data_IF_980293028299
#
_entry.id   IF_980293028299
#
_cell.length_a   1.000
_cell.length_b   1.000
_cell.length_c   1.000
_cell.angle_alpha   90.00
_cell.angle_beta   90.00
_cell.angle_gamma   90.00
#
_symmetry.space_group_name_H-M   'P 1'
#
loop_
_entity.id
_entity.type
_entity.pdbx_description
1 polymer ?
#
# COMPACT_ATOMS: atom_id res chain seq x y z
N UNK A 1 9.79 -17.46 31.98
CA UNK A 1 8.23 -17.14 31.24
C UNK A 1 7.50 -18.23 31.11
N UNK A 2 5.93 -18.23 31.80
CA UNK A 2 4.88 -19.04 31.29
C UNK A 2 4.59 -19.15 29.30
N UNK A 3 4.96 -19.96 28.47
CA UNK A 3 4.65 -19.86 27.28
C UNK A 3 2.56 -18.78 27.27
N UNK A 4 3.20 -18.21 26.26
CA UNK A 4 1.73 -17.57 25.96
C UNK A 4 0.49 -18.58 25.91
N UNK A 5 -0.89 -18.42 26.96
CA UNK A 5 -1.82 -19.44 26.75
C UNK A 5 -2.28 -19.34 25.32
N UNK A 6 -3.09 -20.86 25.56
CA UNK A 6 -3.56 -21.00 24.33
C UNK A 6 -4.58 -20.05 23.58
N UNK A 7 -5.38 -19.35 24.42
CA UNK A 7 -6.19 -18.74 24.23
C UNK A 7 -5.71 -17.20 23.65
N UNK A 8 -4.32 -16.91 24.28
CA UNK A 8 -3.66 -15.66 23.75
C UNK A 8 -3.06 -15.67 21.92
N UNK A 9 -2.98 -17.02 21.77
CA UNK A 9 -2.47 -18.06 20.27
C UNK A 9 -4.08 -17.69 19.62
N UNK A 10 -5.44 -18.14 19.92
CA UNK A 10 -6.70 -18.30 19.40
C UNK A 10 -7.12 -16.90 19.08
N UNK A 11 -6.51 -15.84 19.74
CA UNK A 11 -6.79 -14.38 19.82
C UNK A 11 -5.90 -13.95 18.18
N UNK A 12 -4.26 -13.87 18.66
CA UNK A 12 -3.87 -13.62 17.55
C UNK A 12 -4.20 -13.79 16.55
N UNK A 13 -4.30 -15.41 16.18
CA UNK A 13 -5.17 -15.83 15.00
C UNK A 13 -6.07 -15.20 14.16
N UNK A 14 -7.49 -14.91 15.22
CA UNK A 14 -8.73 -14.49 14.97
C UNK A 14 -8.37 -13.08 14.72
N UNK A 15 -7.60 -12.49 15.14
CA UNK A 15 -7.29 -10.93 15.32
C UNK A 15 -6.76 -10.86 13.39
N UNK A 16 -5.86 -11.69 12.91
CA UNK A 16 -4.99 -11.45 11.31
C UNK A 16 -6.00 -11.73 10.69
N UNK A 17 -7.14 -12.96 11.07
CA UNK A 17 -8.29 -13.51 10.07
C UNK A 17 -9.15 -12.27 9.86
N UNK A 18 -9.14 -11.58 10.65
CA UNK A 18 -10.09 -10.29 11.08
C UNK A 18 -9.71 -9.50 9.79
N UNK A 19 -8.65 -9.19 10.30
CA UNK A 19 -7.22 -8.01 9.37
C UNK A 19 -7.90 -8.72 7.63
N UNK A 20 -6.98 -9.49 7.57
CA UNK A 20 -7.46 -9.90 5.97
C UNK A 20 -8.84 -10.19 5.33
N UNK A 21 -10.11 -9.77 6.48
CA UNK A 21 -10.85 -10.14 5.62
C UNK A 21 -11.46 -9.09 5.67
N UNK A 22 -11.30 -8.09 6.34
CA UNK A 22 -10.95 -6.36 6.17
C UNK A 22 -10.56 -6.00 5.30
N UNK A 23 -9.20 -6.23 5.05
CA UNK A 23 -8.34 -6.22 3.59
C UNK A 23 -9.06 -6.33 2.41
N UNK A 24 -9.88 -7.31 2.83
CA UNK A 24 -10.11 -8.00 1.01
C UNK A 24 -11.73 -7.38 0.64
N UNK A 25 -12.41 -7.35 1.62
CA UNK A 25 -13.73 -6.44 1.48
C UNK A 25 -13.19 -4.75 1.02
N UNK A 26 -12.36 -4.46 1.20
CA UNK A 26 -12.08 -2.82 1.05
C UNK A 26 -11.25 -3.09 -0.09
N UNK A 27 -10.23 -3.84 -0.49
CA UNK A 27 -9.94 -4.13 -1.85
C UNK A 27 -11.03 -4.53 -3.09
N UNK A 28 -11.82 -5.35 -2.49
CA UNK A 28 -12.89 -5.39 -3.27
C UNK A 28 -13.99 -4.27 -3.67
N UNK A 29 -13.79 -3.33 -2.80
CA UNK A 29 -14.83 -2.11 -2.92
C UNK A 29 -13.58 -1.03 -3.74
N UNK A 30 -13.04 -1.40 -3.36
CA UNK A 30 -11.68 0.18 -4.31
C UNK A 30 -11.60 -0.97 -5.98
N UNK A 31 -11.95 -1.88 -6.28
CA UNK A 31 -11.98 -3.14 -7.63
C UNK A 31 -12.88 -2.61 -8.23
N UNK A 32 -14.17 -2.40 -7.56
CA UNK A 32 -15.23 -2.01 -7.93
C UNK A 32 -15.59 -0.39 -8.55
N UNK A 33 -15.00 0.48 -7.56
CA UNK A 33 -14.99 1.43 -8.40
C UNK A 33 -14.15 1.95 -9.15
N UNK A 34 -12.53 1.39 -9.24
CA UNK A 34 -11.94 1.13 -10.79
C UNK A 34 -12.69 0.73 -11.49
N UNK A 35 -13.54 -0.73 -11.76
CA UNK A 35 -14.35 -1.19 -12.66
C UNK A 35 -15.06 -0.45 -13.31
N UNK A 36 -16.32 0.43 -12.52
CA UNK A 36 -17.44 1.63 -12.70
C UNK A 36 -17.11 2.25 -13.54
N UNK A 37 -15.87 2.64 -12.71
CA UNK A 37 -15.32 4.37 -13.01
C UNK A 37 -14.70 4.00 -14.90
N UNK A 38 -14.19 2.74 -14.86
CA UNK A 38 -13.20 2.29 -16.27
C UNK A 38 -13.98 2.11 -16.93
N UNK A 39 -15.59 1.66 -17.31
CA UNK A 39 -16.46 0.82 -18.00
C UNK A 39 -17.11 2.39 -18.72
N UNK A 40 -17.54 3.52 -17.93
CA UNK A 40 -18.01 5.08 -17.77
C UNK A 40 -16.48 5.88 -18.88
N UNK A 41 -15.00 5.92 -18.52
CA UNK A 41 -14.56 6.11 -19.16
C UNK A 41 -14.30 5.52 -20.98
N UNK A 42 -14.16 4.71 -20.71
CA UNK A 42 -14.66 3.29 -22.11
C UNK A 42 -15.39 3.57 -22.83
N UNK A 43 -16.60 3.47 -21.96
CA UNK A 43 -17.90 3.81 -23.36
C UNK A 43 -17.55 5.22 -24.16
N UNK A 44 -17.05 5.93 -23.61
CA UNK A 44 -17.06 7.16 -25.06
C UNK A 44 -15.64 7.66 -25.29
N UNK A 45 -14.78 6.43 -26.06
CA UNK A 45 -13.94 5.73 -26.36
C UNK A 45 -12.53 6.54 -25.92
N UNK A 46 -12.46 7.40 -25.09
CA UNK A 46 -11.50 7.72 -24.48
C UNK A 46 -10.06 6.42 -24.15
N UNK A 47 -10.08 6.19 -25.26
CA UNK A 47 -8.08 5.14 -25.05
C UNK A 47 -7.18 6.28 -23.85
N UNK A 48 -7.30 7.38 -24.09
CA UNK A 48 -6.02 7.98 -23.35
C UNK A 48 -6.28 7.36 -21.75
N UNK A 49 -7.60 7.30 -21.40
CA UNK A 49 -7.86 6.97 -19.99
C UNK A 49 -7.54 5.43 -19.70
N UNK A 50 -7.45 4.56 -20.74
CA UNK A 50 -6.67 3.33 -20.03
C UNK A 50 -5.75 3.31 -19.46
N UNK A 51 -4.78 4.11 -19.62
CA UNK A 51 -2.80 3.56 -18.79
C UNK A 51 -3.56 4.26 -17.10
N UNK A 52 -4.40 5.02 -17.19
CA UNK A 52 -4.93 5.38 -16.05
C UNK A 52 -6.27 4.38 -15.29
N UNK A 53 -6.17 3.78 -15.68
CA UNK A 53 -7.56 2.89 -15.30
C UNK A 53 -5.66 1.28 -14.62
N UNK A 54 -4.62 1.17 -15.94
CA UNK A 54 -3.79 -0.24 -15.39
C UNK A 54 -2.78 0.78 -13.96
N UNK A 55 -3.28 1.76 -13.66
CA UNK A 55 -2.69 2.67 -12.69
C UNK A 55 -3.40 2.14 -12.16
N UNK A 56 -4.27 2.54 -11.57
CA UNK A 56 -5.20 2.08 -10.38
C UNK A 56 -4.98 0.70 -10.14
N UNK A 57 -5.59 -0.32 -11.31
CA UNK A 57 -4.92 -1.92 -10.99
C UNK A 57 -3.80 -1.94 -10.34
N UNK A 58 -2.79 -0.91 -10.66
CA UNK A 58 -1.37 -1.35 -9.53
C UNK A 58 -1.22 -0.75 -8.81
N UNK A 59 -1.86 0.46 -8.28
CA UNK A 59 -2.29 1.04 -6.98
C UNK A 59 -3.14 -0.17 -6.34
N UNK A 60 -3.92 -0.73 -6.43
CA UNK A 60 -4.92 -1.73 -5.58
C UNK A 60 -3.44 -3.10 -5.40
N UNK A 61 -3.09 -3.24 -6.44
CA UNK A 61 -2.20 -4.20 -6.34
C UNK A 61 -1.12 -3.88 -5.09
N UNK A 62 -0.57 -2.99 -5.21
CA UNK A 62 0.94 -2.67 -4.22
C UNK A 62 0.29 -2.44 -2.62
N UNK A 63 -1.09 -1.84 -2.87
CA UNK A 63 -2.03 -1.61 -1.28
C UNK A 63 -2.31 -2.74 -1.01
N UNK A 64 -2.98 -3.46 -1.20
CA UNK A 64 -3.28 -5.28 -1.13
C UNK A 64 -2.07 -6.39 -0.61
N UNK A 65 -0.78 -5.86 -1.48
CA UNK A 65 0.50 -6.79 -1.21
C UNK A 65 0.93 -6.40 -0.07
N UNK A 66 1.05 -5.11 0.38
CA UNK A 66 1.61 -4.22 1.43
C UNK A 66 0.10 -4.00 2.56
N UNK A 67 -0.58 -4.63 2.26
CA UNK A 67 -1.05 -5.07 3.87
C UNK A 67 -1.28 -6.34 3.92
N UNK A 68 -1.32 -7.27 3.48
CA UNK A 68 -0.70 -9.03 3.55
C UNK A 68 0.53 -9.24 4.46
N UNK A 69 1.51 -8.31 3.55
CA UNK A 69 3.30 -8.09 4.43
C UNK A 69 2.74 -7.66 6.16
N UNK A 70 2.62 -6.27 6.12
CA UNK A 70 1.64 -5.67 7.43
C UNK A 70 1.29 -6.53 8.45
N UNK A 71 -0.38 -6.99 7.38
CA UNK A 71 -0.98 -7.90 8.82
C UNK A 71 -0.21 -9.29 9.46
N UNK A 72 1.05 -10.15 8.28
CA UNK A 72 1.51 -11.18 8.72
C UNK A 72 2.78 -10.80 9.90
N UNK A 73 3.17 -10.01 9.92
CA UNK A 73 4.56 -8.92 10.45
C UNK A 73 4.28 -8.62 11.90
N UNK A 74 3.13 -7.28 11.52
CA UNK A 74 3.08 -6.38 12.61
C UNK A 74 1.86 -6.98 13.22
N UNK A 75 0.61 -7.45 13.01
CA UNK A 75 -0.39 -6.93 13.79
C UNK A 75 -0.92 -8.16 14.70
N UNK A 76 -0.57 -7.86 15.81
CA UNK A 76 -1.42 -9.29 17.04
C UNK A 76 -2.37 -7.82 17.92
N UNK A 77 -3.02 -8.77 18.83
CA UNK A 77 -3.85 -8.41 19.61
C UNK A 77 -2.73 -7.21 20.79
N UNK A 78 -3.63 -6.43 20.80
CA UNK A 78 -4.77 -5.36 20.67
C UNK A 78 -4.63 -4.64 19.39
N UNK A 79 -5.55 -5.24 18.70
CA UNK A 79 -6.17 -4.24 16.95
C UNK A 79 -5.34 -2.82 17.42
N UNK A 80 -4.51 -2.33 16.57
CA UNK A 80 -4.45 -0.77 16.37
C UNK A 80 -5.61 0.21 15.52
N UNK A 81 -5.78 0.68 17.01
CA UNK A 81 -7.01 1.57 15.80
C UNK A 81 -6.35 2.62 14.97
N UNK A 82 -5.30 3.32 15.31
CA UNK A 82 -4.69 4.02 14.20
C UNK A 82 -4.05 3.54 12.84
N UNK A 83 -3.54 2.18 13.21
CA UNK A 83 -3.06 1.66 11.82
C UNK A 83 -4.41 1.21 11.21
N UNK A 84 -5.67 1.05 12.05
CA UNK A 84 -7.32 0.92 10.79
C UNK A 84 -7.89 2.21 10.81
N UNK A 85 -7.57 3.52 11.51
CA UNK A 85 -7.84 4.63 10.79
C UNK A 85 -7.01 5.06 8.77
N UNK A 86 -5.82 4.59 9.10
CA UNK A 86 -5.06 4.97 8.01
C UNK A 86 -5.67 4.36 6.80
N UNK A 87 -5.65 3.04 7.56
CA UNK A 87 -5.80 1.76 6.45
C UNK A 87 -7.05 2.23 5.35
N UNK A 88 -8.66 2.63 6.46
CA UNK A 88 -9.79 2.82 5.88
C UNK A 88 -9.48 4.47 5.05
N UNK A 89 -8.62 5.23 5.16
CA UNK A 89 -8.52 6.79 5.25
C UNK A 89 -7.38 6.34 3.28
N UNK A 90 -7.03 5.49 3.46
CA UNK A 90 -6.29 4.94 2.12
C UNK A 90 -7.48 4.58 1.24
N UNK A 91 -8.11 3.27 1.74
CA UNK A 91 -9.23 3.00 0.77
C UNK A 91 -10.44 4.20 0.62
N UNK A 92 -10.82 4.93 0.74
CA UNK A 92 -11.71 6.12 0.45
C UNK A 92 -10.59 7.08 -0.29
N UNK A 93 -9.18 7.00 -0.26
CA UNK A 93 -7.90 7.91 -1.15
C UNK A 93 -8.20 6.87 -2.65
N UNK A 94 -8.00 5.55 -2.68
CA UNK A 94 -8.37 4.76 -3.51
C UNK A 94 -9.70 5.46 -4.23
N UNK A 95 -10.89 4.87 -3.74
CA UNK A 95 -12.16 5.32 -4.22
C UNK A 95 -12.39 6.85 -4.63
N UNK A 96 -11.78 7.55 -4.11
CA UNK A 96 -12.10 9.21 -4.74
C UNK A 96 -10.64 9.05 -5.85
N UNK A 97 -9.63 8.64 -5.69
CA UNK A 97 -9.10 8.73 -6.92
C UNK A 97 -9.59 8.10 -8.52
N UNK A 98 -9.89 6.56 -8.14
CA UNK A 98 -10.71 6.22 -9.12
C UNK A 98 -11.24 6.61 -9.86
N UNK A 99 -12.49 7.90 -9.04
CA UNK A 99 -13.29 8.50 -9.39
C UNK A 99 -13.05 9.73 -10.93
N UNK A 100 -11.48 9.62 -11.11
CA UNK A 100 -11.32 10.67 -12.09
C UNK A 100 -10.13 10.07 -13.07
N UNK A 101 -10.58 9.30 -13.15
CA UNK A 101 -9.67 8.32 -14.61
C UNK A 101 -9.68 8.58 -15.67
N UNK A 102 -10.78 9.77 -15.85
CA UNK A 102 -11.15 11.17 -16.95
C UNK A 102 -10.33 12.51 -17.11
N UNK A 103 -9.81 12.87 -15.72
CA UNK A 103 -8.68 13.77 -15.23
C UNK A 103 -7.81 13.80 -15.30
N UNK A 104 -6.84 13.93 -16.29
CA UNK A 104 -5.24 13.62 -15.64
C UNK A 104 -4.92 14.88 -14.74
N UNK A 105 -5.42 16.10 -14.32
CA UNK A 105 -4.93 16.47 -13.62
C UNK A 105 -5.35 16.38 -12.23
N UNK A 106 -6.55 15.80 -11.89
CA UNK A 106 -7.24 15.80 -10.75
C UNK A 106 -6.55 14.52 -10.42
N UNK A 107 -6.03 13.18 -11.48
CA UNK A 107 -5.70 11.80 -11.11
C UNK A 107 -4.32 12.35 -10.32
N UNK A 108 -3.57 12.81 -10.88
CA UNK A 108 -2.24 13.01 -10.80
C UNK A 108 -2.44 14.06 -9.02
N UNK A 109 -3.03 15.29 -8.81
CA UNK A 109 -2.95 15.89 -7.61
C UNK A 109 -4.17 14.79 -6.16
N UNK A 110 -4.76 13.67 -6.40
CA UNK A 110 -5.58 12.87 -5.92
C UNK A 110 -4.59 11.84 -5.50
N UNK A 111 -3.67 11.59 -6.27
CA UNK A 111 -2.39 10.40 -6.47
C UNK A 111 -1.30 11.15 -5.19
N UNK A 112 -1.16 12.28 -5.29
CA UNK A 112 -0.20 12.89 -4.46
C UNK A 112 -0.80 12.59 -3.04
N UNK A 113 -2.13 13.27 -2.88
CA UNK A 113 -2.56 13.53 -1.71
C UNK A 113 -2.73 11.76 -0.75
N UNK A 114 -2.92 10.65 -1.71
CA UNK A 114 -3.55 9.46 -1.47
C UNK A 114 -1.69 8.82 -1.12
N UNK A 115 -0.76 8.91 -1.87
CA UNK A 115 0.66 8.60 -1.65
C UNK A 115 1.29 9.45 -0.27
N UNK A 116 0.63 10.56 -0.06
CA UNK A 116 0.67 11.53 1.49
C UNK A 116 0.21 10.73 2.79
N UNK A 117 -0.88 10.29 2.42
CA UNK A 117 -1.71 9.43 3.67
C UNK A 117 -1.13 7.86 3.48
N UNK A 118 -0.45 7.32 2.93
CA UNK A 118 0.17 6.12 2.79
C UNK A 118 1.62 6.58 3.35
N UNK A 119 2.18 7.45 2.98
CA UNK A 119 3.29 8.20 3.94
C UNK A 119 3.13 8.37 5.56
N UNK A 120 2.08 8.95 5.78
CA UNK A 120 1.70 9.18 6.87
C UNK A 120 1.62 7.67 7.89
N UNK A 121 0.59 6.74 7.17
CA UNK A 121 0.69 5.27 7.82
C UNK A 121 1.68 4.49 7.61
N UNK A 122 2.68 4.90 7.00
CA UNK A 122 3.81 4.00 7.31
C UNK A 122 5.28 5.07 8.48
N UNK A 123 4.82 6.20 8.85
CA UNK A 123 5.44 6.68 9.38
C UNK A 123 4.79 6.23 11.03
N UNK A 124 3.15 6.43 10.81
CA UNK A 124 2.70 5.38 11.89
C UNK A 124 2.97 3.92 12.21
N UNK A 125 2.84 2.89 11.59
CA UNK A 125 3.90 1.88 11.67
C UNK A 125 4.86 1.78 12.29
N UNK A 126 5.61 2.35 11.64
CA UNK A 126 7.56 2.14 12.56
C UNK A 126 6.95 2.56 14.06
N UNK A 127 6.32 2.86 14.65
CA UNK A 127 6.35 2.48 16.30
C UNK A 127 5.26 1.08 16.40
N UNK A 128 4.73 0.93 15.53
CA UNK A 128 4.33 -0.72 15.66
C UNK A 128 5.60 -1.55 15.63
N UNK A 129 6.53 -1.55 14.58
CA UNK A 129 8.01 -1.81 14.60
C UNK A 129 8.32 -2.00 15.63
N UNK A 130 8.93 -0.85 16.52
CA UNK A 130 9.47 -0.45 17.41
C UNK A 130 9.20 -1.12 18.90
N UNK A 131 7.69 -1.26 18.87
CA UNK A 131 7.05 -1.62 20.29
C UNK A 131 7.53 -3.39 20.20
N UNK A 132 7.16 -4.12 18.97
CA UNK A 132 7.12 -5.34 18.77
C UNK A 132 8.98 -5.56 18.90
N UNK A 133 9.66 -4.96 18.43
CA UNK A 133 11.00 -5.01 18.65
C UNK A 133 11.41 -5.54 20.04
N UNK A 134 11.09 -4.50 20.73
CA UNK A 134 11.67 -4.48 22.37
C UNK A 134 10.72 -5.76 22.91
N UNK A 135 9.35 -6.20 22.55
CA UNK A 135 9.08 -7.63 22.99
C UNK A 135 9.44 -8.76 22.84
N UNK A 136 10.29 -8.74 21.75
CA UNK A 136 11.21 -9.86 20.93
C UNK A 136 12.07 -10.32 21.97
N UNK A 137 11.79 -11.42 22.35
CA UNK A 137 12.63 -12.56 22.99
C UNK A 137 13.24 -13.82 21.92
N UNK A 138 12.71 -13.80 20.77
CA UNK A 138 13.74 -15.00 19.83
C UNK A 138 14.41 -14.13 18.50
N UNK A 139 15.43 -14.69 18.40
CA UNK A 139 16.39 -14.41 17.57
C UNK A 139 15.88 -14.16 15.57
N UNK A 140 14.47 -15.21 15.72
CA UNK A 140 13.76 -15.25 14.51
C UNK A 140 13.38 -14.08 14.27
N UNK A 141 12.56 -13.53 15.75
CA UNK A 141 11.81 -12.62 15.67
C UNK A 141 12.38 -11.17 15.35
N UNK A 142 13.68 -11.25 16.16
CA UNK A 142 14.65 -10.06 16.17
C UNK A 142 14.89 -9.68 14.62
N UNK A 143 15.28 -10.75 13.63
CA UNK A 143 15.54 -10.81 12.74
C UNK A 143 14.58 -10.14 10.81
N UNK A 144 13.52 -10.99 11.50
CA UNK A 144 12.04 -10.37 11.00
C UNK A 144 11.61 -8.89 11.44
N UNK A 145 11.52 -8.35 12.60
CA UNK A 145 11.67 -7.04 12.67
C UNK A 145 12.88 -5.74 12.56
N UNK A 146 14.13 -6.24 12.07
CA UNK A 146 14.93 -6.18 11.79
C UNK A 146 14.70 -5.47 10.27
N UNK A 147 14.11 -6.52 9.89
CA UNK A 147 14.21 -6.48 8.27
C UNK A 147 13.06 -6.01 7.69
N UNK A 148 11.89 -6.03 8.46
CA UNK A 148 10.98 -4.82 8.47
C UNK A 148 11.02 -3.30 8.42
N UNK A 149 11.89 -3.09 9.84
CA UNK A 149 12.46 -1.83 9.93
C UNK A 149 13.03 -1.13 8.93
N UNK A 150 13.96 -2.01 8.16
CA UNK A 150 14.69 -1.30 7.39
C UNK A 150 14.13 -1.48 5.94
N UNK A 151 12.98 -1.92 5.64
CA UNK A 151 11.95 -2.09 4.79
C UNK A 151 11.38 -0.65 5.15
N UNK A 152 10.73 -0.76 6.23
CA UNK A 152 9.66 0.58 6.32
C UNK A 152 10.92 2.08 6.52
N UNK A 153 11.90 1.88 6.59
CA UNK A 153 12.68 3.19 6.11
C UNK A 153 12.72 3.57 4.92
N UNK A 154 12.94 2.63 3.87
CA UNK A 154 13.00 2.73 3.09
C UNK A 154 12.17 3.44 1.63
N UNK A 155 11.11 2.86 2.41
CA UNK A 155 9.58 3.44 1.88
C UNK A 155 9.33 4.62 2.66
N UNK A 156 9.75 5.29 3.78
CA UNK A 156 9.61 7.01 4.44
C UNK A 156 10.46 7.77 4.08
N UNK A 157 11.54 7.46 3.85
CA UNK A 157 12.90 7.86 3.22
C UNK A 157 12.91 8.37 1.68
N UNK A 158 12.62 6.91 1.02
CA UNK A 158 12.47 7.57 -0.09
C UNK A 158 11.59 6.93 -1.27
N UNK A 159 11.27 5.67 -1.33
CA UNK A 159 9.99 5.14 -2.06
C UNK A 159 8.84 6.19 -2.02
N UNK A 160 8.53 6.30 -0.85
CA UNK A 160 6.73 7.11 -0.80
C UNK A 160 7.32 8.46 -1.52
N UNK A 161 8.20 9.35 -0.98
CA UNK A 161 8.53 10.19 -1.33
C UNK A 161 8.80 10.56 -2.69
N UNK A 162 9.56 9.74 -2.91
CA UNK A 162 9.69 10.10 -4.57
C UNK A 162 8.40 9.82 -5.36
N UNK A 163 7.60 8.93 -5.54
CA UNK A 163 6.17 8.88 -5.87
C UNK A 163 5.64 9.79 -5.14
N UNK A 164 5.49 10.61 -4.41
CA UNK A 164 4.94 11.71 -3.84
C UNK A 164 5.03 12.95 -4.67
N UNK A 165 6.39 13.39 -4.68
CA UNK A 165 7.04 14.64 -5.44
C UNK A 165 6.78 14.26 -6.70
N UNK A 166 6.59 13.05 -7.35
CA UNK A 166 6.42 12.50 -9.09
C UNK A 166 5.26 13.15 -9.61
N UNK A 167 4.32 12.83 -8.31
CA UNK A 167 3.04 13.09 -8.52
C UNK A 167 2.83 14.55 -8.46
N UNK A 168 3.20 15.34 -7.51
CA UNK A 168 3.06 16.75 -7.42
C UNK A 168 3.67 17.38 -8.94
N UNK A 169 4.83 16.68 -9.35
CA UNK A 169 5.83 17.30 -10.34
C UNK A 169 4.97 16.96 -11.77
N UNK A 170 4.22 16.05 -11.92
CA UNK A 170 3.34 15.75 -12.90
C UNK A 170 1.89 16.76 -13.11
N UNK A 171 1.02 16.79 -11.84
CA UNK A 171 0.43 17.92 -11.70
C UNK A 171 0.39 19.39 -11.90
N UNK A 172 1.43 19.70 -11.77
CA UNK A 172 2.11 20.74 -11.73
C UNK A 172 2.80 20.99 -13.10
N UNK A 173 3.04 20.35 -14.17
CA UNK A 173 3.63 20.33 -15.42
C UNK A 173 2.13 20.51 -16.09
N UNK A 174 1.15 19.56 -15.88
CA UNK A 174 0.12 19.83 -16.51
C UNK A 174 -0.91 20.99 -16.51
N UNK A 175 -0.76 21.47 -15.16
CA UNK A 175 -1.37 22.81 -14.51
C UNK A 175 -0.49 23.91 -15.15
N UNK A 176 0.45 23.78 -15.59
CA UNK A 176 1.44 25.02 -16.40
C UNK A 176 1.58 25.01 -17.82
N UNK A 177 1.18 23.69 -17.89
CA UNK A 177 1.31 23.86 -19.65
C UNK A 177 0.11 23.13 -20.60
N UNK A 178 -1.09 23.12 -19.55
CA UNK A 178 -1.98 22.41 -20.55
C UNK A 178 -2.43 21.98 -21.93
N UNK A 179 -1.57 22.79 -22.64
CA UNK A 179 -2.03 22.90 -23.89
C UNK A 179 -1.16 21.64 -24.94
N UNK A 180 0.20 21.46 -24.23
CA UNK A 180 0.92 20.23 -24.08
C UNK A 180 0.37 18.94 -23.44
N UNK A 181 -0.08 19.39 -22.36
CA UNK A 181 -0.45 17.63 -21.46
C UNK A 181 -1.87 17.29 -21.52
N UNK A 182 -2.84 18.01 -21.63
CA UNK A 182 -3.92 18.04 -22.26
C UNK A 182 -4.62 18.33 -23.48
N UNK A 183 -4.02 18.99 -24.40
CA UNK A 183 -4.35 18.81 -25.43
C UNK A 183 -3.84 18.60 -26.86
N UNK A 184 -2.09 17.99 -26.53
CA UNK A 184 -1.72 17.23 -27.38
C UNK A 184 -1.75 16.24 -26.53
N UNK A 185 -2.21 15.25 -25.70
CA UNK A 185 -1.96 14.58 -24.89
C UNK A 185 -1.32 13.86 -24.76
N UNK A 186 -0.28 14.96 -23.67
CA UNK A 186 1.25 15.07 -23.11
C UNK A 186 1.56 14.11 -22.01
N UNK A 187 -0.21 14.01 -21.43
CA UNK A 187 -0.03 13.62 -20.14
C UNK A 187 -0.11 11.67 -20.23
N UNK A 188 -0.05 11.37 -21.59
CA UNK A 188 0.16 9.89 -21.66
C UNK A 188 1.51 9.51 -21.22
N UNK A 189 2.54 10.18 -21.87
CA UNK A 189 3.80 10.32 -21.10
C UNK A 189 3.90 10.18 -19.74
N UNK A 190 3.20 11.19 -19.04
CA UNK A 190 3.48 11.14 -17.41
C UNK A 190 2.57 9.88 -16.97
N UNK A 191 1.82 9.92 -17.06
CA UNK A 191 0.66 7.98 -16.66
C UNK A 191 2.12 7.49 -17.31
N UNK A 192 2.88 7.16 -18.36
CA UNK A 192 3.43 5.93 -18.48
C UNK A 192 5.03 6.14 -17.35
N UNK A 193 5.41 7.20 -17.20
CA UNK A 193 6.44 7.64 -16.59
C UNK A 193 6.26 6.46 -14.45
N UNK A 194 4.74 7.32 -14.60
CA UNK A 194 3.95 6.43 -13.47
C UNK A 194 3.68 5.20 -13.48
N UNK A 195 3.44 4.21 -13.99
CA UNK A 195 3.25 3.04 -14.51
C UNK A 195 4.71 2.48 -13.98
N UNK A 196 5.80 3.06 -14.99
CA UNK A 196 6.85 2.17 -15.03
C UNK A 196 7.45 1.80 -13.04
N UNK A 197 7.47 3.39 -12.18
CA UNK A 197 7.33 3.57 -11.25
C UNK A 197 6.62 2.62 -10.25
N UNK A 198 5.53 2.71 -10.54
CA UNK A 198 4.64 1.48 -10.10
C UNK A 198 4.68 -0.48 -10.84
N UNK A 199 5.46 -0.20 -11.51
CA UNK A 199 6.00 -1.78 -12.28
C UNK A 199 7.39 -2.09 -10.86
N UNK A 200 8.29 -1.02 -10.79
CA UNK A 200 9.51 -1.22 -10.17
C UNK A 200 8.94 -1.42 -8.85
N UNK A 201 8.31 -0.52 -8.26
CA UNK A 201 7.65 -0.53 -6.75
C UNK A 201 6.75 -2.11 -6.91
N UNK A 202 6.46 -2.70 -7.57
CA UNK A 202 5.67 -3.86 -7.33
C UNK A 202 6.94 -5.01 -7.45
N UNK A 203 7.88 -5.05 -8.30
CA UNK A 203 9.01 -5.99 -8.35
C UNK A 203 9.55 -5.52 -6.80
N UNK A 204 9.60 -4.81 -6.14
CA UNK A 204 10.51 -4.46 -5.20
C UNK A 204 9.85 -5.23 -3.89
N UNK A 205 8.19 -5.00 -3.87
CA UNK A 205 7.56 -5.86 -2.69
C UNK A 205 7.53 -7.30 -3.01
N UNK A 206 7.28 -7.85 -4.16
CA UNK A 206 7.75 -9.04 -4.53
C UNK A 206 8.66 -9.86 -3.85
N UNK A 207 10.23 -9.49 -4.30
CA UNK A 207 11.32 -9.60 -3.86
C UNK A 207 11.87 -9.47 -2.44
N UNK A 208 10.67 -8.17 -1.40
CA UNK A 208 11.12 -8.26 -0.28
C UNK A 208 9.84 -9.36 0.11
N UNK A 209 9.06 -9.55 -0.26
CA UNK A 209 8.07 -10.82 -0.02
C UNK A 209 8.97 -12.20 0.34
N UNK A 210 9.71 -12.57 -0.70
CA UNK A 210 10.01 -13.35 -1.01
C UNK A 210 11.33 -13.63 -0.51
N UNK A 211 12.47 -13.02 0.57
CA UNK A 211 13.15 -12.63 1.41
C UNK A 211 12.76 -12.60 2.68
N UNK A 212 11.27 -12.41 3.36
CA UNK A 212 11.12 -12.48 4.66
C UNK A 212 10.04 -13.32 4.78
N UNK A 213 9.29 -14.67 3.59
CA UNK A 213 8.84 -15.75 4.16
C UNK A 213 9.29 -16.67 4.93
N UNK A 214 10.95 -17.16 4.67
CA UNK A 214 11.70 -17.74 5.23
C UNK A 214 11.37 -17.10 6.84
N UNK A 215 11.65 -16.14 7.13
CA UNK A 215 11.45 -15.52 8.44
C UNK A 215 10.64 -15.58 9.42
N UNK A 216 9.33 -15.45 8.76
CA UNK A 216 7.88 -15.35 8.79
C UNK A 216 7.84 -17.00 9.40
N UNK A 217 8.57 -17.93 8.53
CA UNK A 217 8.04 -19.38 8.84
C UNK A 217 8.59 -19.46 10.13
N UNK A 218 10.32 -19.06 10.09
CA UNK A 218 11.14 -19.58 11.47
C UNK A 218 10.32 -19.35 12.84
N UNK A 219 9.53 -18.10 12.70
CA UNK A 219 9.24 -17.00 14.00
C UNK A 219 8.17 -17.96 14.48
N UNK A 220 7.53 -18.27 13.35
CA UNK A 220 6.22 -18.98 14.11
C UNK A 220 6.55 -20.68 14.32
N UNK A 221 7.53 -21.13 13.76
CA UNK A 221 7.84 -22.27 14.19
C UNK A 221 8.47 -22.71 15.84
N UNK A 222 9.22 -21.35 15.94
CA UNK A 222 10.10 -21.07 17.34
C UNK A 222 8.98 -20.89 18.32
N UNK A 223 7.85 -20.21 17.97
CA UNK A 223 6.90 -19.90 19.16
C UNK A 223 5.51 -21.38 19.44
N UNK A 224 6.24 -22.56 18.34
CA UNK A 224 5.54 -23.61 18.88
C UNK A 224 6.25 -24.88 19.45
N UNK A 225 7.20 -24.14 19.80
CA UNK A 225 8.30 -25.47 20.44
C UNK A 225 8.23 -25.19 21.82
N UNK A 226 7.87 -24.20 22.16
CA UNK A 226 7.73 -23.39 23.86
C UNK A 226 6.29 -23.31 24.21
#
# INVERSE_FOLDING_TARGET
>A
MNPPSESRRELDSAVVNIELTLTSIIQGVALFFLTDNARAAMSVRHWESFPYVVAGLCVIFIFWSRSIIHTLTLIKWPLEFGHNFFYIACALGEAILFSRLDSPLAWFQLSAAYAGIVWLLFIYDMRLIGARTSESNNDADRALYARARADQLLNIWVLVPLLFLLNIGCAFAIWRWPDVFVTRAGHVWLIGIQLVSFVIYLVYIARYFNAIAPLLLRSREGAGKR
#
